data_IF_137891937608
#
_entry.id   IF_137891937608
#
_cell.length_a   1.000
_cell.length_b   1.000
_cell.length_c   1.000
_cell.angle_alpha   90.00
_cell.angle_beta   90.00
_cell.angle_gamma   90.00
#
_symmetry.space_group_name_H-M   'P 1'
#
loop_
_entity.id
_entity.type
_entity.pdbx_description
1 polymer ?
#
# COMPACT_ATOMS: atom_id res chain seq x y z
N UNK A 1 -31.89 -19.19 -6.81
CA UNK A 1 -30.48 -19.58 -6.53
C UNK A 1 -29.89 -17.72 -6.18
N UNK A 2 -30.22 -16.91 -5.48
CA UNK A 2 -29.93 -16.02 -5.19
C UNK A 2 -29.79 -15.03 -3.69
N UNK A 3 -28.42 -15.71 -3.17
CA UNK A 3 -28.09 -15.41 -1.71
C UNK A 3 -26.84 -15.37 -1.07
N UNK A 4 -26.10 -14.60 -2.18
CA UNK A 4 -24.69 -14.57 -2.30
C UNK A 4 -24.15 -13.37 -2.38
N UNK A 5 -24.89 -12.27 -2.93
CA UNK A 5 -24.40 -10.38 -3.14
C UNK A 5 -24.69 -9.94 -1.91
N UNK A 6 -25.42 -9.91 -0.93
CA UNK A 6 -25.03 -9.08 0.41
C UNK A 6 -23.94 -9.53 1.04
N UNK A 7 -22.98 -11.04 1.05
CA UNK A 7 -22.07 -10.94 1.78
C UNK A 7 -20.37 -10.18 1.41
N UNK A 8 -20.63 -9.28 0.17
CA UNK A 8 -19.67 -8.76 -0.83
C UNK A 8 -18.90 -7.37 -0.42
N UNK A 9 -20.18 -6.51 0.08
CA UNK A 9 -19.92 -5.21 0.34
C UNK A 9 -20.03 -4.92 1.99
N UNK A 10 -19.19 -4.07 2.21
CA UNK A 10 -18.62 -3.92 3.78
C UNK A 10 -18.89 -2.07 4.02
N UNK A 11 -19.68 -1.93 4.50
CA UNK A 11 -19.66 -0.35 4.95
C UNK A 11 -18.47 0.09 5.46
N UNK A 12 -18.51 1.52 5.69
CA UNK A 12 -16.89 2.04 6.34
C UNK A 12 -16.04 1.51 6.89
N UNK A 13 -17.06 0.95 7.76
CA UNK A 13 -16.82 0.68 10.09
C UNK A 13 -16.20 -0.67 9.71
N UNK A 14 -16.95 -2.15 8.83
CA UNK A 14 -16.11 -3.19 8.54
C UNK A 14 -15.13 -2.99 7.77
N UNK A 15 -15.00 -2.42 6.94
CA UNK A 15 -13.72 -1.84 5.59
C UNK A 15 -12.36 -1.52 6.41
N UNK A 16 -12.74 -0.74 7.11
CA UNK A 16 -11.40 0.14 7.82
C UNK A 16 -11.16 -0.97 9.37
N UNK A 17 -11.74 -1.55 9.65
CA UNK A 17 -11.29 -2.20 10.66
C UNK A 17 -10.62 -4.02 9.97
N UNK A 18 -11.20 -4.19 8.98
CA UNK A 18 -10.88 -5.58 8.27
C UNK A 18 -9.63 -5.08 7.60
N UNK A 19 -9.04 -4.03 6.95
CA UNK A 19 -7.72 -3.63 6.69
C UNK A 19 -6.91 -2.84 7.93
N UNK A 20 -7.37 -2.91 9.28
CA UNK A 20 -6.62 -2.63 10.75
C UNK A 20 -6.27 -0.96 10.29
N UNK A 21 -6.89 -0.19 10.14
CA UNK A 21 -6.79 1.19 9.68
C UNK A 21 -8.05 2.39 10.19
N UNK A 22 -7.75 3.22 10.80
CA UNK A 22 -8.46 4.16 11.26
C UNK A 22 -9.94 4.46 10.32
N UNK A 23 -11.28 4.63 10.28
CA UNK A 23 -12.57 4.56 9.76
C UNK A 23 -11.81 6.05 9.11
N UNK A 24 -11.76 7.30 9.86
CA UNK A 24 -10.87 8.43 9.50
C UNK A 24 -9.92 8.83 8.33
N UNK A 25 -9.09 7.43 8.28
CA UNK A 25 -8.23 7.61 7.40
C UNK A 25 -8.59 6.61 6.17
N UNK A 26 -9.47 5.44 6.32
CA UNK A 26 -10.21 5.53 5.03
C UNK A 26 -11.12 6.36 4.39
N UNK A 27 -11.60 6.67 4.92
CA UNK A 27 -12.87 7.93 4.36
C UNK A 27 -12.34 8.87 3.65
N UNK A 28 -10.88 9.31 4.61
CA UNK A 28 -10.38 10.21 3.48
C UNK A 28 -9.43 9.90 2.14
N UNK A 29 -8.76 8.60 1.95
CA UNK A 29 -8.74 7.45 0.85
C UNK A 29 -9.07 7.90 -0.14
N UNK A 30 -10.97 7.34 0.53
CA UNK A 30 -11.80 7.26 -0.72
C UNK A 30 -11.83 8.64 -0.98
N UNK A 31 -12.46 9.64 -0.32
CA UNK A 31 -12.08 11.00 -0.70
C UNK A 31 -11.15 11.52 -1.52
N UNK A 32 -10.36 11.29 -1.90
CA UNK A 32 -9.29 11.46 -2.98
C UNK A 32 -9.15 10.42 -4.08
N UNK A 33 -9.63 9.34 -3.86
CA UNK A 33 -9.96 8.17 -4.87
C UNK A 33 -8.66 7.16 -4.61
N UNK A 34 -8.54 7.28 -3.74
CA UNK A 34 -7.51 6.13 -3.74
C UNK A 34 -7.93 4.65 -3.19
N UNK A 35 -9.19 4.45 -2.63
CA UNK A 35 -9.89 3.62 -2.15
C UNK A 35 -11.32 3.00 -3.25
N UNK A 36 -11.32 2.45 -3.61
CA UNK A 36 -12.94 2.35 -4.71
C UNK A 36 -13.89 2.03 -3.25
N UNK A 37 -14.86 2.51 -3.79
CA UNK A 37 -16.03 2.74 -2.86
C UNK A 37 -17.47 2.99 -3.48
N UNK A 38 -18.25 2.65 -3.64
CA UNK A 38 -19.78 2.96 -4.43
C UNK A 38 -20.70 2.83 -3.06
N UNK A 39 -21.42 3.41 -3.76
CA UNK A 39 -23.48 3.62 -3.68
C UNK A 39 -24.13 2.93 -4.27
N UNK A 40 -24.88 2.15 -3.50
CA UNK A 40 -25.95 1.16 -3.88
C UNK A 40 -27.36 1.88 -4.07
N UNK A 41 -28.67 1.59 -4.90
CA UNK A 41 -29.16 2.58 -4.89
C UNK A 41 -30.13 1.76 -3.94
N UNK A 42 -30.93 2.52 -3.10
CA UNK A 42 -31.86 2.35 -1.99
C UNK A 42 -31.25 2.11 -0.80
N UNK A 43 -30.14 2.23 -0.53
CA UNK A 43 -29.19 1.82 0.99
C UNK A 43 -28.59 3.36 1.32
N UNK A 44 -28.40 3.66 2.40
CA UNK A 44 -28.21 5.36 2.87
C UNK A 44 -26.58 4.70 2.86
N UNK A 45 -25.48 5.15 2.49
CA UNK A 45 -23.93 5.15 3.10
C UNK A 45 -22.72 4.96 1.48
N UNK A 46 -21.85 4.53 2.61
CA UNK A 46 -20.85 4.50 1.30
C UNK A 46 -20.59 2.67 1.67
N UNK A 47 -20.23 2.05 0.15
CA UNK A 47 -19.85 0.50 0.40
C UNK A 47 -18.66 0.06 0.07
N UNK A 48 -18.12 -0.90 0.32
CA UNK A 48 -16.23 -1.28 -0.40
C UNK A 48 -16.19 -2.54 -0.61
N UNK A 49 -16.09 -2.86 -1.72
CA UNK A 49 -16.43 -4.43 -2.16
C UNK A 49 -15.42 -5.54 -1.33
N UNK A 50 -15.50 -6.52 -0.51
CA UNK A 50 -14.48 -6.85 0.25
C UNK A 50 -13.17 -7.69 -1.14
N UNK A 51 -13.47 -7.97 -2.19
CA UNK A 51 -12.55 -8.45 -2.93
C UNK A 51 -11.40 -7.11 -3.30
N UNK A 52 -11.59 -6.31 -3.64
CA UNK A 52 -10.57 -5.03 -3.84
C UNK A 52 -9.95 -4.85 -2.19
N UNK A 53 -10.58 -5.01 -1.12
CA UNK A 53 -9.69 -4.71 0.45
C UNK A 53 -8.70 -5.80 0.08
N UNK A 54 -9.06 -7.15 0.50
CA UNK A 54 -8.45 -8.19 0.46
C UNK A 54 -7.24 -7.96 -0.62
N UNK A 55 -7.24 -7.78 -1.60
CA UNK A 55 -6.22 -7.27 -2.59
C UNK A 55 -4.86 -6.40 -1.84
N UNK A 56 -5.76 -5.16 -1.26
CA UNK A 56 -4.76 -4.38 -0.49
C UNK A 56 -4.21 -5.09 0.45
N UNK A 57 -5.17 -5.89 1.38
CA UNK A 57 -4.74 -6.48 2.44
C UNK A 57 -3.52 -7.88 2.36
N UNK A 58 -3.49 -8.11 0.66
CA UNK A 58 -2.57 -9.08 0.75
C UNK A 58 -1.55 -8.44 0.28
N UNK A 59 -1.39 -7.29 -0.45
CA UNK A 59 -0.30 -7.00 -0.57
C UNK A 59 0.66 -5.82 0.86
N UNK A 60 -0.16 -5.00 1.13
CA UNK A 60 -0.07 -4.78 2.71
C UNK A 60 0.63 -5.71 3.59
N UNK A 61 0.44 -7.00 3.89
CA UNK A 61 0.76 -8.31 4.56
C UNK A 61 2.30 -8.46 4.11
N UNK A 62 2.59 -8.72 2.59
CA UNK A 62 3.83 -8.70 1.66
C UNK A 62 5.20 -7.63 2.18
N UNK A 63 4.42 -6.40 2.03
CA UNK A 63 5.11 -4.92 2.40
C UNK A 63 5.61 -5.34 4.28
N UNK A 64 4.67 -5.84 4.76
CA UNK A 64 4.89 -5.77 6.41
C UNK A 64 5.79 -6.94 6.34
N UNK A 65 5.78 -7.95 5.90
CA UNK A 65 7.13 -8.92 5.67
C UNK A 65 8.65 -8.19 5.23
N UNK A 66 8.34 -6.94 4.58
CA UNK A 66 9.55 -6.67 3.79
C UNK A 66 10.00 -5.37 5.17
N UNK A 67 9.26 -5.12 6.17
CA UNK A 67 9.42 -4.18 7.59
C UNK A 67 8.80 -2.91 7.25
N UNK A 68 8.28 -2.52 5.90
CA UNK A 68 7.14 -1.75 5.74
C UNK A 68 6.28 -0.85 6.61
N UNK A 69 6.60 0.18 7.10
CA UNK A 69 5.71 0.42 8.47
C UNK A 69 4.45 1.02 7.38
N UNK A 70 3.57 0.91 8.34
CA UNK A 70 1.99 1.52 7.65
C UNK A 70 1.40 1.18 6.36
N UNK A 71 1.58 -0.35 6.05
CA UNK A 71 2.00 -1.20 4.59
C UNK A 71 0.49 -0.65 3.96
N UNK A 72 -0.88 -0.86 4.53
CA UNK A 72 -1.77 0.02 4.38
C UNK A 72 -1.84 1.29 3.04
N UNK A 73 -1.09 2.14 4.08
CA UNK A 73 -1.05 3.47 3.36
C UNK A 73 -0.29 3.03 2.45
N UNK A 74 0.46 3.09 2.45
CA UNK A 74 2.19 2.46 1.34
C UNK A 74 1.33 1.40 0.22
N UNK A 75 0.77 0.82 0.03
CA UNK A 75 -0.03 0.46 -1.42
C UNK A 75 -1.29 1.80 -1.40
N UNK A 76 -1.77 2.06 -0.40
CA UNK A 76 -3.09 2.87 -1.14
C UNK A 76 -2.71 4.11 -1.89
N UNK A 77 -1.33 4.39 -1.20
CA UNK A 77 -0.66 5.61 -2.30
C UNK A 77 0.45 5.50 -2.94
N UNK A 78 0.57 4.55 -3.06
CA UNK A 78 1.85 3.79 -4.39
C UNK A 78 2.97 4.40 -3.82
N UNK A 79 3.31 4.75 -2.62
CA UNK A 79 4.39 5.54 -1.82
C UNK A 79 5.02 4.89 -0.59
N UNK A 80 6.64 4.70 -0.95
CA UNK A 80 7.18 4.04 0.02
C UNK A 80 7.36 5.11 1.18
N UNK A 81 7.45 4.70 2.65
CA UNK A 81 7.38 5.48 3.43
C UNK A 81 9.40 5.83 3.68
N UNK A 82 9.58 7.21 3.55
CA UNK A 82 11.02 8.09 3.23
C UNK A 82 11.79 7.25 4.60
N UNK A 83 11.54 7.14 5.78
CA UNK A 83 11.72 6.76 7.12
C UNK A 83 12.44 5.51 6.97
N UNK A 84 11.37 4.65 6.18
CA UNK A 84 11.66 2.89 6.23
C UNK A 84 12.87 2.73 5.26
N UNK A 85 12.74 3.58 4.32
CA UNK A 85 14.22 4.15 3.00
C UNK A 85 15.42 4.09 3.86
N UNK A 86 15.27 5.33 4.94
CA UNK A 86 16.51 6.01 5.28
C UNK A 86 17.03 4.69 6.36
N UNK A 87 16.65 4.05 7.61
CA UNK A 87 16.75 3.18 7.98
C UNK A 87 17.16 1.44 7.45
N UNK A 88 16.72 1.18 5.82
CA UNK A 88 17.06 0.32 5.34
C UNK A 88 18.56 0.56 4.72
N UNK A 89 18.40 1.80 4.24
CA UNK A 89 19.88 1.97 3.45
C UNK A 89 20.62 2.74 4.11
N UNK A 90 20.23 2.99 5.82
CA UNK A 90 21.86 3.66 6.21
C UNK A 90 21.98 5.21 5.99
N UNK A 91 20.86 5.71 5.66
CA UNK A 91 21.29 7.07 5.17
C UNK A 91 20.30 8.24 5.76
N UNK A 92 20.70 9.43 5.68
CA UNK A 92 20.05 10.47 6.23
C UNK A 92 18.70 10.82 5.39
N UNK A 93 17.74 11.53 5.66
CA UNK A 93 16.58 11.49 4.75
C UNK A 93 16.83 12.35 3.53
N UNK A 94 17.48 13.59 4.04
CA UNK A 94 18.80 14.44 3.29
C UNK A 94 18.38 13.86 1.80
N UNK A 95 19.88 12.74 2.54
CA UNK A 95 20.31 11.96 1.49
C UNK A 95 19.69 11.23 0.40
N UNK A 96 18.24 10.49 0.90
CA UNK A 96 17.43 10.13 -0.11
C UNK A 96 16.56 11.05 -1.10
N UNK A 97 16.47 12.44 -0.68
CA UNK A 97 15.70 13.25 -1.87
C UNK A 97 16.70 14.00 -2.44
N UNK A 98 18.25 14.06 -2.37
CA UNK A 98 19.22 14.37 -3.16
C UNK A 98 19.30 13.26 -4.13
N UNK A 99 18.82 11.81 -4.07
CA UNK A 99 19.01 10.87 -4.68
C UNK A 99 17.95 10.03 -5.59
N UNK A 100 16.84 10.53 -5.42
CA UNK A 100 15.61 10.74 -5.61
C UNK A 100 15.06 11.89 -6.48
N UNK A 101 14.50 12.36 -7.77
CA UNK A 101 13.77 13.49 -8.31
C UNK A 101 12.08 13.34 -7.59
N UNK A 102 12.11 14.57 -6.66
CA UNK A 102 10.59 14.36 -5.99
C UNK A 102 10.39 13.26 -4.76
N UNK A 103 8.64 13.18 -4.83
CA UNK A 103 8.49 12.28 -4.07
C UNK A 103 8.95 10.76 -4.20
N UNK A 104 9.30 10.16 -2.98
CA UNK A 104 9.60 8.75 -2.60
C UNK A 104 8.23 8.01 -3.38
N UNK A 105 8.53 7.26 -4.72
CA UNK A 105 7.16 6.83 -5.46
C UNK A 105 8.10 5.37 -5.37
N UNK A 106 7.32 4.52 -5.67
CA UNK A 106 7.94 2.78 -5.36
C UNK A 106 9.19 2.75 -6.65
N UNK A 107 8.86 3.59 -7.93
CA UNK A 107 10.09 3.36 -8.81
C UNK A 107 11.04 4.17 -8.35
N UNK A 108 11.32 5.19 -7.47
CA UNK A 108 12.12 5.33 -7.29
C UNK A 108 12.79 5.10 -5.90
N UNK A 109 12.06 3.93 -5.31
CA UNK A 109 12.87 3.31 -3.97
C UNK A 109 13.57 2.49 -4.61
N UNK A 110 12.56 1.87 -5.84
CA UNK A 110 13.36 0.75 -6.71
C UNK A 110 14.72 0.94 -7.11
N UNK A 111 14.83 1.97 -7.79
CA UNK A 111 16.23 2.30 -8.39
C UNK A 111 17.15 2.96 -7.16
N UNK A 112 16.76 3.56 -5.87
CA UNK A 112 17.63 3.16 -5.19
C UNK A 112 18.41 2.19 -4.39
N UNK A 113 17.29 1.15 -4.28
CA UNK A 113 17.50 0.17 -3.81
C UNK A 113 18.47 -0.81 -4.69
N UNK A 114 18.63 -0.84 -6.45
CA UNK A 114 19.21 -1.34 -7.02
C UNK A 114 20.54 -0.76 -7.57
N UNK A 115 20.41 0.62 -7.11
CA UNK A 115 21.87 0.72 -6.98
C UNK A 115 22.77 0.46 -5.65
N UNK A 116 22.32 -0.17 -4.46
CA UNK A 116 22.21 -0.31 -3.48
C UNK A 116 22.71 -1.39 -2.65
N UNK A 117 22.33 -2.85 -3.67
CA UNK A 117 21.83 -4.20 -3.02
C UNK A 117 22.79 -4.61 -3.93
N UNK A 118 23.79 -4.09 -4.13
CA UNK A 118 24.75 -4.58 -4.79
C UNK A 118 25.86 -5.52 -3.69
N UNK A 119 26.15 -6.83 -3.72
CA UNK A 119 26.93 -7.09 -2.32
C UNK A 119 26.02 -7.55 -1.14
N UNK A 120 24.77 -7.02 -1.19
CA UNK A 120 24.15 -7.24 -0.06
C UNK A 120 23.02 -7.60 0.06
N UNK A 121 23.34 -9.12 0.59
CA UNK A 121 21.69 -10.20 0.04
C UNK A 121 20.35 -10.01 -0.10
N UNK A 122 20.26 -9.22 1.97
CA UNK A 122 19.16 -8.69 2.20
C UNK A 122 18.49 -7.81 1.17
N UNK A 123 19.08 -6.48 0.74
CA UNK A 123 18.81 -5.48 0.39
C UNK A 123 18.30 -5.81 -1.34
N UNK A 124 18.97 -7.05 -1.92
CA UNK A 124 18.66 -7.43 -3.02
C UNK A 124 17.08 -8.56 -2.99
N UNK A 125 17.04 -9.48 -2.00
CA UNK A 125 15.88 -9.43 -1.65
C UNK A 125 15.14 -8.94 -1.59
N UNK A 126 14.74 -7.79 -1.02
CA UNK A 126 13.91 -6.59 -0.67
C UNK A 126 13.49 -5.93 -2.16
N UNK A 127 14.79 -5.54 -2.83
CA UNK A 127 14.66 -5.36 -4.20
C UNK A 127 13.93 -5.95 -4.81
N UNK A 128 13.99 -7.42 -4.83
CA UNK A 128 13.66 -8.42 -6.34
C UNK A 128 11.86 -8.19 -5.41
N UNK A 129 11.18 -8.28 -4.53
CA UNK A 129 9.97 -8.61 -3.90
C UNK A 129 9.29 -7.28 -4.13
N UNK A 130 9.74 -6.15 -3.80
CA UNK A 130 9.29 -5.14 -4.17
C UNK A 130 9.14 -4.68 -5.63
N UNK A 131 10.05 -5.31 -6.49
CA UNK A 131 10.24 -5.35 -8.16
C UNK A 131 9.17 -5.98 -8.23
N UNK A 132 8.79 -7.76 -7.71
CA UNK A 132 7.56 -8.07 -8.45
C UNK A 132 6.35 -8.09 -8.01
N UNK A 133 6.12 -6.98 -7.21
CA UNK A 133 4.42 -6.46 -6.30
C UNK A 133 4.26 -5.18 -7.27
N UNK A 134 5.62 -4.45 -7.70
CA UNK A 134 5.08 -3.33 -8.94
C UNK A 134 4.90 -3.54 -10.41
N UNK A 135 5.55 -4.87 -10.58
CA UNK A 135 5.76 -5.09 -11.87
C UNK A 135 3.91 -5.79 -11.68
N UNK A 136 3.70 -6.80 -10.61
CA UNK A 136 2.56 -7.06 -10.81
C UNK A 136 1.43 -5.71 -10.67
N UNK A 137 1.81 -5.18 -10.83
CA UNK A 137 0.45 -3.55 -10.85
C UNK A 137 -0.26 -3.57 -9.55
N UNK A 138 0.76 -4.15 -8.56
CA UNK A 138 -0.13 -3.74 -7.04
C UNK A 138 0.18 -2.89 -6.78
N UNK A 139 1.50 -2.24 -6.50
CA UNK A 139 2.36 -1.28 -6.17
C UNK A 139 2.12 0.00 -7.07
#
# INVERSE_FOLDING_TARGET
MARRQASELMTEQEAAEFLGVPVVALSSWRKKGLVPAKQVPGQKGVFYEREKLQQIKQVAQKLAKLGVPSPVSAVVHKRIPVRWMTQLLGISRQRVYQLVPGSLTVENALALLERRAKGNPELERIYRALRDLHRSGQL
#
